data_IF_884935650620
#
_entry.id   IF_884935650620
#
_cell.length_a   1.000
_cell.length_b   1.000
_cell.length_c   1.000
_cell.angle_alpha   90.00
_cell.angle_beta   90.00
_cell.angle_gamma   90.00
#
_symmetry.space_group_name_H-M   'P 1'
#
loop_
_entity.id
_entity.type
_entity.pdbx_description
1 polymer ?
#
# COMPACT_ATOMS: atom_id res chain seq x y z
N UNK A 1 -0.73 -6.22 3.43
CA UNK A 1 0.44 -7.10 2.99
C UNK A 1 1.36 -5.84 3.66
N UNK A 2 3.28 -6.34 3.13
CA UNK A 2 4.13 -6.27 3.04
C UNK A 2 4.41 -4.89 2.42
N UNK A 3 5.31 -3.94 2.96
CA UNK A 3 5.07 -2.24 1.95
C UNK A 3 6.36 -2.44 0.49
N UNK A 4 6.85 -3.59 0.71
CA UNK A 4 7.74 -3.68 -0.62
C UNK A 4 7.01 -4.49 -1.74
N UNK A 5 5.78 -5.25 -1.03
CA UNK A 5 4.57 -5.75 -2.62
C UNK A 5 3.65 -4.71 -2.23
N UNK A 6 3.35 -4.36 -1.75
CA UNK A 6 2.48 -3.01 -2.09
C UNK A 6 2.91 -1.84 -3.50
N UNK A 7 4.54 -1.47 -3.58
CA UNK A 7 4.83 -1.12 -4.27
C UNK A 7 4.92 -1.72 -5.61
N UNK A 8 5.75 -2.89 -5.27
CA UNK A 8 6.16 -3.78 -6.61
C UNK A 8 4.98 -3.67 -7.49
N UNK A 9 3.77 -4.47 -6.96
CA UNK A 9 2.37 -4.73 -7.59
C UNK A 9 2.06 -3.45 -8.06
N UNK A 10 1.47 -2.33 -7.35
CA UNK A 10 1.44 -0.59 -8.02
C UNK A 10 2.37 -0.47 -9.21
N UNK A 11 3.14 -0.14 -8.89
CA UNK A 11 4.50 -0.41 -10.42
C UNK A 11 3.89 -1.32 -11.65
N UNK A 12 4.10 -2.66 -11.08
CA UNK A 12 3.41 -3.49 -12.35
C UNK A 12 2.38 -2.86 -12.74
N UNK A 13 1.39 -2.73 -12.33
CA UNK A 13 -0.25 -2.70 -12.87
C UNK A 13 -0.41 -0.91 -13.50
N UNK A 14 0.08 -0.27 -12.86
CA UNK A 14 0.79 1.26 -13.62
C UNK A 14 1.55 1.16 -14.78
N UNK A 15 2.88 0.10 -14.87
CA UNK A 15 3.49 0.20 -16.39
C UNK A 15 2.46 -0.47 -17.12
N UNK A 16 1.89 -1.57 -16.83
CA UNK A 16 0.58 -1.75 -17.71
C UNK A 16 -0.40 -1.19 -18.41
N UNK A 17 -0.87 -0.02 -17.39
CA UNK A 17 -1.64 0.86 -17.68
C UNK A 17 -0.91 2.03 -18.26
N UNK A 18 0.24 2.26 -17.81
CA UNK A 18 0.96 3.79 -18.85
C UNK A 18 0.87 3.48 -20.40
N UNK A 19 0.79 2.72 -20.72
CA UNK A 19 1.01 1.93 -22.35
C UNK A 19 -0.24 2.03 -22.56
N UNK A 20 -1.54 2.45 -22.25
CA UNK A 20 -3.07 2.64 -22.33
C UNK A 20 -3.58 4.35 -22.35
N UNK A 21 -3.16 4.45 -20.99
CA UNK A 21 -3.22 6.02 -20.44
C UNK A 21 -2.34 6.69 -20.37
N UNK A 22 -2.38 7.76 -22.02
CA UNK A 22 -1.08 8.77 -21.45
C UNK A 22 -1.08 10.16 -20.11
N UNK A 23 -2.64 9.76 -19.35
CA UNK A 23 -2.19 10.60 -18.16
C UNK A 23 -1.74 10.03 -17.32
N UNK A 24 -0.92 8.64 -17.05
CA UNK A 24 -0.43 7.70 -16.73
C UNK A 24 1.25 8.48 -16.63
N UNK A 25 1.48 8.61 -17.66
CA UNK A 25 3.16 8.66 -18.23
C UNK A 25 3.74 9.81 -17.91
N UNK A 26 3.21 10.84 -17.15
CA UNK A 26 3.91 12.34 -16.63
C UNK A 26 3.55 11.88 -14.94
N UNK A 27 3.06 10.53 -14.57
CA UNK A 27 3.18 10.29 -13.07
C UNK A 27 4.07 10.26 -12.61
N UNK A 28 5.04 11.06 -11.72
CA UNK A 28 6.34 10.52 -10.60
C UNK A 28 5.96 9.12 -9.91
N UNK A 29 7.13 8.22 -10.32
CA UNK A 29 6.77 6.64 -9.37
C UNK A 29 7.34 6.97 -8.14
N UNK A 30 7.95 7.88 -7.63
CA UNK A 30 8.58 7.90 -5.95
C UNK A 30 6.72 8.51 -5.56
N UNK A 31 6.39 9.28 -5.79
CA UNK A 31 4.91 9.77 -5.47
C UNK A 31 3.49 8.76 -5.54
N UNK A 32 4.36 7.37 -6.59
CA UNK A 32 3.11 6.78 -6.64
C UNK A 32 3.66 5.43 -5.70
N UNK A 33 4.74 5.25 -5.32
CA UNK A 33 5.54 4.44 -4.36
C UNK A 33 4.87 5.25 -2.94
N UNK A 34 4.98 6.24 -2.67
CA UNK A 34 4.61 6.99 -1.24
C UNK A 34 3.15 6.54 -1.08
N UNK A 35 1.85 7.50 -2.29
CA UNK A 35 0.73 7.39 -2.36
C UNK A 35 0.23 5.45 -2.04
N UNK A 36 1.10 4.79 -2.67
CA UNK A 36 0.64 3.40 -2.77
C UNK A 36 0.68 2.86 -1.30
N UNK A 37 1.72 3.11 -0.52
CA UNK A 37 1.99 2.66 1.04
C UNK A 37 1.31 3.68 2.15
N UNK A 38 0.02 5.08 1.12
CA UNK A 38 -0.26 6.14 1.89
C UNK A 38 -1.18 5.34 3.26
N UNK A 39 -1.72 4.40 3.31
CA UNK A 39 -3.17 4.14 4.33
C UNK A 39 -1.80 3.50 5.21
N UNK A 40 -0.70 2.85 5.60
CA UNK A 40 0.15 2.49 6.20
C UNK A 40 1.13 3.55 6.68
N UNK A 41 1.82 4.32 5.78
CA UNK A 41 2.39 5.68 6.58
C UNK A 41 1.55 6.58 7.64
N UNK A 42 0.18 6.20 7.70
CA UNK A 42 -0.41 6.98 8.18
C UNK A 42 -1.16 5.95 9.46
N UNK A 43 -1.69 5.03 9.23
CA UNK A 43 -2.39 3.75 10.37
C UNK A 43 -1.02 3.24 11.14
N UNK A 44 0.18 2.84 10.61
CA UNK A 44 1.61 2.42 11.43
C UNK A 44 2.15 3.20 12.45
N UNK A 45 2.44 4.61 12.50
CA UNK A 45 2.94 5.15 13.19
C UNK A 45 1.84 5.79 14.25
N UNK A 46 0.76 5.71 14.16
CA UNK A 46 -0.41 6.26 15.05
C UNK A 46 -0.39 4.85 15.63
N UNK A 47 -0.69 3.18 15.23
CA UNK A 47 -0.97 2.41 16.11
C UNK A 47 0.37 2.10 16.46
N UNK A 48 1.60 2.57 16.58
CA UNK A 48 2.71 2.10 17.43
C UNK A 48 2.98 3.68 18.19
N UNK A 49 2.70 4.82 17.80
CA UNK A 49 2.97 5.69 19.00
C UNK A 49 1.75 5.03 20.36
N UNK A 50 0.44 5.17 19.71
CA UNK A 50 -0.85 5.15 20.12
C UNK A 50 -2.14 4.16 20.56
N UNK A 51 -2.34 4.16 19.33
CA UNK A 51 -3.81 3.28 19.14
C UNK A 51 -3.74 1.46 19.00
N UNK A 52 -2.28 0.91 18.88
CA UNK A 52 -2.49 -0.43 19.05
C UNK A 52 -2.82 -0.96 20.43
N UNK A 53 -2.22 -0.18 21.68
CA UNK A 53 -2.51 -0.48 22.61
C UNK A 53 -4.14 -0.34 23.06
N UNK A 54 -4.99 0.50 22.67
CA UNK A 54 -6.42 0.69 22.92
C UNK A 54 -7.12 -0.53 22.08
N UNK A 55 -6.95 -0.22 20.73
CA UNK A 55 -7.49 -0.91 19.43
C UNK A 55 -6.89 -2.54 19.25
N UNK A 56 -5.66 -2.41 19.41
CA UNK A 56 -4.94 -4.08 18.90
C UNK A 56 -5.11 -4.36 17.33
N UNK A 57 -5.11 -3.32 16.39
CA UNK A 57 -4.99 -3.83 15.59
C UNK A 57 -4.09 -2.12 14.70
N UNK A 58 -3.39 -2.66 13.77
CA UNK A 58 -2.21 -2.03 13.07
C UNK A 58 -2.80 -0.97 11.50
N UNK A 59 -4.10 -1.44 11.35
CA UNK A 59 -5.12 -1.15 10.08
C UNK A 59 -6.21 -0.09 10.94
N UNK A 60 -6.51 0.93 10.76
CA UNK A 60 -6.98 2.42 11.23
C UNK A 60 -7.65 3.29 10.91
N UNK A 61 -7.56 4.39 10.92
CA UNK A 61 -8.97 5.38 10.67
C UNK A 61 -7.96 5.15 8.73
N UNK A 62 -7.08 5.08 8.23
CA UNK A 62 -6.74 5.43 6.94
C UNK A 62 -6.80 4.29 5.62
N UNK A 63 -7.16 3.08 6.60
CA UNK A 63 -7.60 1.59 6.24
C UNK A 63 -9.13 1.68 6.00
N UNK A 64 -9.92 3.17 6.24
CA UNK A 64 -10.88 2.76 6.38
C UNK A 64 -11.95 3.28 4.79
N UNK A 65 -13.07 2.67 4.06
CA UNK A 65 -13.89 3.32 2.98
C UNK A 65 -14.28 4.78 3.13
N UNK A 66 -14.12 5.51 4.30
CA UNK A 66 -14.26 7.31 4.59
C UNK A 66 -12.92 7.90 4.31
N UNK A 67 -12.16 7.03 4.73
CA UNK A 67 -10.71 7.69 4.30
C UNK A 67 -10.40 7.56 3.01
N UNK A 68 -10.62 6.57 2.27
CA UNK A 68 -10.56 6.40 0.89
C UNK A 68 -11.32 7.47 0.14
N UNK A 69 -12.81 7.59 0.37
CA UNK A 69 -13.72 8.24 -0.41
C UNK A 69 -13.26 9.88 0.29
N UNK A 70 -12.75 9.83 0.86
CA UNK A 70 -12.62 11.73 1.39
C UNK A 70 -11.22 12.15 0.38
N UNK A 71 -10.26 10.60 0.68
CA UNK A 71 -9.22 11.19 -0.12
C UNK A 71 -9.47 11.47 -1.61
N UNK A 72 -10.26 10.56 -2.32
CA UNK A 72 -10.95 10.86 -3.63
C UNK A 72 -11.57 12.29 -3.68
N UNK A 73 -12.40 12.62 -2.98
CA UNK A 73 -13.50 13.92 -3.30
C UNK A 73 -12.27 15.10 -2.73
N UNK A 74 -11.23 15.27 -1.93
CA UNK A 74 -10.41 15.89 -1.86
C UNK A 74 -9.90 16.18 -2.88
N UNK A 75 -8.99 15.24 -3.41
CA UNK A 75 -7.87 15.13 -4.71
C UNK A 75 -8.61 15.63 -5.87
N UNK A 76 -9.81 14.93 -6.17
CA UNK A 76 -10.80 15.66 -7.31
C UNK A 76 -11.21 16.46 -6.78
N UNK A 77 -11.62 17.25 -6.15
CA UNK A 77 -11.88 18.81 -5.81
C UNK A 77 -10.30 19.62 -6.08
N UNK A 78 -9.66 19.37 -5.53
CA UNK A 78 -8.83 20.46 -5.30
C UNK A 78 -7.56 20.18 -6.49
N UNK A 79 -6.98 18.66 -6.70
CA UNK A 79 -6.20 18.59 -7.41
C UNK A 79 -6.13 17.46 -8.94
N UNK A 80 -7.27 17.79 -9.17
CA UNK A 80 -7.74 16.29 -10.08
C UNK A 80 -6.33 15.94 -11.27
N UNK A 81 -5.70 16.86 -11.15
CA UNK A 81 -4.04 16.25 -12.09
C UNK A 81 -3.70 14.87 -11.69
N UNK A 82 -4.17 15.27 -10.23
CA UNK A 82 -3.23 14.26 -9.17
C UNK A 82 -3.90 12.85 -8.89
N UNK A 83 -4.99 12.33 -9.98
CA UNK A 83 -5.75 11.43 -10.10
C UNK A 83 -4.54 9.78 -10.56
N UNK A 84 -3.31 9.96 -10.65
CA UNK A 84 -2.73 8.66 -11.12
C UNK A 84 -2.31 8.41 -9.04
N UNK A 85 -1.90 9.23 -8.72
CA UNK A 85 -1.30 9.07 -6.75
C UNK A 85 -3.03 8.73 -6.13
N UNK A 86 -4.44 9.27 -6.70
CA UNK A 86 -5.16 8.49 -5.90
C UNK A 86 -5.34 7.41 -6.52
N UNK A 87 -5.63 6.49 -7.71
CA UNK A 87 -5.46 5.35 -7.80
C UNK A 87 -4.25 4.86 -7.11
N UNK A 88 -3.14 4.87 -7.30
CA UNK A 88 -2.02 4.31 -6.16
C UNK A 88 -2.59 3.87 -4.56
N UNK A 89 -3.34 5.50 -4.16
CA UNK A 89 -3.90 5.18 -2.50
C UNK A 89 -4.65 4.18 -2.82
N UNK A 90 -5.89 4.21 -3.64
CA UNK A 90 -6.97 3.73 -3.65
C UNK A 90 -6.45 1.96 -3.74
N UNK A 91 -5.55 1.49 -5.13
CA UNK A 91 -5.18 0.55 -4.69
C UNK A 91 -4.18 -0.28 -3.94
N UNK A 92 -3.89 0.09 -2.90
CA UNK A 92 -3.87 -0.55 -1.48
C UNK A 92 -5.03 -1.08 -0.70
N UNK A 93 -6.11 -0.01 -0.94
CA UNK A 93 -7.14 -1.13 -0.16
C UNK A 93 -7.94 -2.17 -0.89
N UNK A 94 -7.64 -2.08 -2.67
CA UNK A 94 -7.80 -3.23 -3.09
C UNK A 94 -6.60 -4.61 -2.79
N UNK A 95 -5.76 -4.16 -2.77
CA UNK A 95 -4.55 -5.19 -2.47
C UNK A 95 -4.33 -6.22 -1.34
N UNK A 96 -5.19 -4.88 -0.11
CA UNK A 96 -4.88 -5.71 1.04
C UNK A 96 -6.46 -6.29 1.08
N UNK A 97 -7.90 -6.02 -0.07
CA UNK A 97 -9.36 -6.61 -0.10
C UNK A 97 -9.98 -6.00 1.53
N UNK A 98 -9.65 -4.97 1.90
CA UNK A 98 -10.10 -4.17 3.31
C UNK A 98 -11.15 -4.74 3.40
N UNK A 99 -12.14 -4.93 2.14
CA UNK A 99 -14.26 -5.32 2.12
C UNK A 99 -14.16 -6.59 2.71
N UNK A 100 -12.86 -7.54 2.83
CA UNK A 100 -12.70 -8.61 4.11
C UNK A 100 -12.97 -8.15 5.36
N UNK A 101 -12.36 -6.68 6.00
CA UNK A 101 -12.31 -6.72 7.38
C UNK A 101 -13.42 -5.71 7.82
N UNK A 102 -14.59 -6.25 7.52
CA UNK A 102 -15.99 -5.12 7.68
C UNK A 102 -15.70 -3.75 8.96
N UNK A 103 -15.29 -4.32 10.10
CA UNK A 103 -15.22 -3.14 11.46
C UNK A 103 -13.89 -2.39 10.93
N UNK A 104 -13.19 -2.50 10.28
CA UNK A 104 -12.27 -1.11 9.97
C UNK A 104 -13.12 -0.87 8.54
N UNK A 105 -12.77 -1.15 7.45
CA UNK A 105 -13.57 -0.95 5.93
C UNK A 105 -14.91 -0.01 6.28
N UNK A 106 -15.83 -0.42 6.93
CA UNK A 106 -16.99 0.88 7.17
C UNK A 106 -17.27 0.98 8.60
N UNK A 107 -15.77 1.23 9.33
CA UNK A 107 -16.14 2.38 10.49
C UNK A 107 -16.06 3.62 9.55
N UNK A 108 -17.23 4.36 10.57
CA UNK A 108 -17.35 4.28 11.97
C UNK A 108 -18.79 3.52 12.00
N UNK A 109 -19.42 3.32 10.83
CA UNK A 109 -20.92 2.75 11.44
C UNK A 109 -21.04 0.92 11.47
N UNK A 110 -20.32 0.29 11.65
CA UNK A 110 -19.90 -0.67 12.28
C UNK A 110 -19.36 -0.78 13.54
N UNK A 111 -19.09 0.61 14.61
CA UNK A 111 -18.82 1.05 15.61
C UNK A 111 -17.54 1.72 15.73
N UNK A 112 -17.37 1.73 16.91
CA UNK A 112 -15.32 2.10 17.48
C UNK A 112 -14.49 1.28 17.42
N UNK A 113 -14.59 0.43 16.48
CA UNK A 113 -13.70 -1.37 16.45
C UNK A 113 -12.93 -1.24 15.46
N UNK A 114 -12.01 -1.80 14.82
CA UNK A 114 -11.04 -2.17 14.12
C UNK A 114 -10.92 -3.60 14.10
N UNK A 115 -10.62 -4.10 12.72
CA UNK A 115 -10.47 -5.66 12.78
C UNK A 115 -8.91 -6.20 13.05
N UNK A 116 -9.79 -6.64 13.69
CA UNK A 116 -8.51 -7.98 14.91
C UNK A 116 -7.88 -9.17 14.18
N UNK A 117 -7.19 -8.55 13.84
CA UNK A 117 -6.52 -10.77 13.11
C UNK A 117 -6.78 -11.59 14.30
N UNK A 118 -7.50 -12.49 14.41
CA UNK A 118 -8.06 -13.55 14.95
C UNK A 118 -6.44 -14.01 15.94
N UNK A 119 -6.75 -13.62 17.56
CA UNK A 119 -5.29 -13.73 18.61
C UNK A 119 -5.97 -14.19 19.85
N UNK A 120 -5.08 -15.28 20.11
CA UNK A 120 -5.48 -15.50 21.74
C UNK A 120 -4.01 -14.88 22.88
N UNK A 121 -3.94 -14.32 23.56
CA UNK A 121 -2.77 -14.11 24.65
C UNK A 121 -2.11 -13.06 24.07
N UNK A 122 -0.69 -13.10 24.73
CA UNK A 122 -0.11 -12.28 24.92
C UNK A 122 0.81 -11.68 23.99
N UNK A 123 0.89 -12.56 22.46
CA UNK A 123 0.88 -11.67 21.34
C UNK A 123 0.43 -10.21 20.97
N UNK A 124 -0.86 -9.79 21.41
CA UNK A 124 -1.37 -8.48 21.26
C UNK A 124 -0.57 -7.42 22.09
N UNK A 125 0.23 -7.73 22.86
CA UNK A 125 1.14 -6.54 23.25
C UNK A 125 2.38 -5.88 22.09
N UNK A 126 2.72 -7.11 21.34
CA UNK A 126 3.61 -6.63 20.49
C UNK A 126 3.27 -6.46 19.16
N UNK A 127 3.29 -5.44 18.56
CA UNK A 127 3.24 -5.14 16.83
C UNK A 127 4.08 -7.05 16.07
N UNK A 128 5.28 -6.16 16.12
CA UNK A 128 6.45 -7.25 15.67
C UNK A 128 6.21 -8.90 15.75
N UNK A 129 5.70 -9.18 16.89
CA UNK A 129 5.32 -10.90 17.07
C UNK A 129 4.23 -11.09 16.34
N UNK A 130 2.87 -9.80 16.39
CA UNK A 130 1.58 -10.14 16.06
C UNK A 130 1.78 -10.18 14.05
N UNK A 131 2.78 -9.78 14.07
CA UNK A 131 3.09 -10.03 12.22
C UNK A 131 4.05 -10.94 11.99
N UNK A 132 4.83 -11.56 12.97
CA UNK A 132 5.61 -13.03 12.55
C UNK A 132 4.32 -14.05 13.06
N UNK A 133 3.38 -13.94 14.01
CA UNK A 133 2.11 -15.24 14.12
C UNK A 133 1.28 -15.12 12.67
N UNK A 134 0.90 -14.13 11.95
CA UNK A 134 0.01 -13.72 11.16
C UNK A 134 1.11 -14.66 9.85
N UNK A 135 2.11 -14.31 9.81
CA UNK A 135 2.77 -15.03 8.37
C UNK A 135 3.03 -16.15 8.94
N UNK A 136 3.02 -16.94 10.06
CA UNK A 136 3.28 -18.77 10.33
C UNK A 136 1.93 -19.03 10.25
N UNK A 137 0.98 -18.26 10.25
CA UNK A 137 -0.09 -18.97 10.33
C UNK A 137 -0.77 -18.62 9.44
N UNK A 138 -0.54 -18.22 8.15
CA UNK A 138 -1.37 -18.10 6.86
C UNK A 138 -0.24 -18.01 5.77
N UNK A 139 -0.18 -19.26 4.90
CA UNK A 139 0.33 -19.38 3.93
C UNK A 139 -0.05 -18.63 2.83
N UNK A 140 -1.44 -18.13 2.76
CA UNK A 140 -1.39 -17.15 1.81
C UNK A 140 -0.77 -16.30 1.65
N UNK A 141 -0.23 -15.34 2.76
CA UNK A 141 0.68 -14.32 2.68
C UNK A 141 1.90 -14.35 2.07
N UNK A 142 2.46 -15.51 2.62
CA UNK A 142 3.54 -15.98 1.69
C UNK A 142 3.64 -16.11 0.04
N UNK A 143 2.34 -16.16 -0.34
CA UNK A 143 2.31 -16.15 -2.38
C UNK A 143 2.15 -14.60 -2.40
N UNK A 144 1.71 -14.22 -1.34
CA UNK A 144 1.27 -12.49 -2.00
C UNK A 144 2.79 -11.65 -2.41
N UNK A 145 3.77 -12.28 -0.78
CA UNK A 145 4.71 -11.52 -0.66
C UNK A 145 6.26 -12.07 -1.62
N UNK A 146 5.86 -13.34 -1.95
CA UNK A 146 7.04 -13.75 -2.60
C UNK A 146 6.26 -13.49 -4.33
N UNK A 147 5.21 -13.32 -4.87
CA UNK A 147 4.50 -12.95 -5.97
C UNK A 147 5.01 -11.21 -5.86
N UNK A 148 5.02 -10.66 -4.70
CA UNK A 148 5.72 -9.11 -4.75
C UNK A 148 6.96 -8.99 -4.95
N UNK A 149 8.20 -9.92 -4.89
CA UNK A 149 9.45 -10.01 -4.65
C UNK A 149 9.62 -10.28 -6.01
N UNK A 150 8.67 -11.52 -6.87
CA UNK A 150 9.46 -11.34 -7.73
C UNK A 150 8.62 -10.27 -9.03
N UNK A 151 7.76 -9.97 -8.67
CA UNK A 151 7.41 -8.79 -9.68
C UNK A 151 8.15 -7.34 -9.54
N UNK A 152 9.11 -7.33 -8.39
CA UNK A 152 9.60 -6.02 -8.18
C UNK A 152 10.80 -6.32 -8.28
N UNK A 153 11.43 -7.73 -8.75
CA UNK A 153 12.91 -8.23 -9.68
C UNK A 153 12.50 -8.24 -10.84
N UNK A 154 11.08 -8.52 -11.33
CA UNK A 154 11.24 -8.39 -12.98
C UNK A 154 10.85 -6.89 -13.34
N UNK A 155 10.44 -6.04 -12.50
CA UNK A 155 10.37 -4.68 -12.31
C UNK A 155 11.72 -3.82 -12.84
N UNK A 156 12.54 -3.74 -11.59
CA UNK A 156 14.08 -4.02 -11.61
C UNK A 156 14.72 -4.38 -12.62
N UNK A 157 14.80 -5.48 -13.18
CA UNK A 157 15.38 -6.06 -14.66
C UNK A 157 14.84 -5.21 -15.46
N UNK A 158 13.91 -4.97 -15.88
CA UNK A 158 12.81 -4.59 -17.04
C UNK A 158 13.94 -3.30 -17.28
N UNK A 159 13.76 -2.28 -16.27
CA UNK A 159 13.91 -0.55 -15.88
C UNK A 159 15.76 -0.76 -16.30
N UNK A 160 16.29 -2.09 -16.01
CA UNK A 160 17.62 -2.58 -15.54
C UNK A 160 18.27 -1.85 -14.61
N UNK A 161 17.21 -1.11 -13.77
CA UNK A 161 17.58 -0.72 -12.02
C UNK A 161 18.95 -0.96 -11.29
N UNK A 162 19.49 -2.18 -11.44
CA UNK A 162 20.58 -3.06 -10.62
C UNK A 162 21.75 -2.05 -11.56
N UNK A 163 22.00 -1.35 -12.91
CA UNK A 163 22.66 -0.39 -12.96
C UNK A 163 22.74 1.10 -12.09
N UNK A 164 23.65 1.57 -11.35
CA UNK A 164 23.84 2.26 -10.19
C UNK A 164 23.28 3.86 -10.94
N UNK A 165 23.96 3.96 -12.15
CA UNK A 165 23.63 5.20 -13.22
C UNK A 165 21.95 5.39 -13.14
N UNK A 166 20.97 4.09 -13.32
CA UNK A 166 19.97 4.25 -13.67
C UNK A 166 19.35 4.50 -12.54
N UNK A 167 19.44 3.33 -11.68
CA UNK A 167 18.99 3.64 -10.25
C UNK A 167 19.01 4.71 -9.50
N UNK A 168 19.88 5.80 -9.61
CA UNK A 168 20.50 7.10 -9.33
C UNK A 168 19.51 7.82 -9.71
N UNK A 169 19.14 8.30 -10.89
CA UNK A 169 18.43 8.97 -12.04
C UNK A 169 16.34 8.55 -11.28
N UNK A 170 16.34 7.25 -11.59
CA UNK A 170 15.10 6.86 -11.00
C UNK A 170 14.71 7.37 -9.31
N UNK A 171 15.66 7.38 -8.81
CA UNK A 171 15.64 8.08 -7.33
C UNK A 171 15.09 9.41 -7.14
N UNK A 172 16.49 9.64 -7.95
CA UNK A 172 16.41 11.51 -8.37
C UNK A 172 15.39 12.47 -9.10
N UNK A 173 14.71 11.79 -9.85
CA UNK A 173 13.45 12.19 -10.79
C UNK A 173 12.39 11.44 -10.67
N UNK A 174 12.05 9.82 -10.25
CA UNK A 174 11.21 9.19 -10.15
C UNK A 174 10.81 8.75 -11.83
N UNK A 175 11.49 8.94 -12.52
CA UNK A 175 11.29 8.71 -14.15
C UNK A 175 12.14 7.05 -14.33
N UNK A 176 11.53 6.25 -14.56
CA UNK A 176 12.43 4.80 -15.40
C UNK A 176 13.13 5.58 -17.11
N UNK A 177 14.10 5.00 -17.62
CA UNK A 177 13.87 4.93 -19.05
C UNK A 177 13.52 4.43 -19.53
N UNK A 178 12.67 4.98 -20.90
CA UNK A 178 11.78 4.57 -21.97
C UNK A 178 12.65 3.04 -22.47
N UNK A 179 11.82 2.44 -22.11
CA UNK A 179 12.23 0.93 -22.68
C UNK A 179 11.77 0.76 -24.44
N UNK A 180 13.11 1.16 -24.84
CA UNK A 180 13.15 0.85 -26.43
C UNK A 180 13.27 -0.47 -26.57
#
# INVERSE_FOLDING_TARGET
MLPQSHIAYTFAAFELARERIPGLRKADLRWIALAALGPDLIDKPLAAVYFYRRYKSAVLFAHTLLAHVAAALFLLWKRPAWWPYLLAFNGHAVIDRLWFFPDTFYWPFRGWRFHVWRKQGSEQQDIKKAYWYAFTRRPELWVWELGGILVGVWWVWRHRLYRPGRLLRFLLTGQVPSSG
#
